data_IF_774253193125
#
_entry.id   IF_774253193125
#
_cell.length_a   1.000
_cell.length_b   1.000
_cell.length_c   1.000
_cell.angle_alpha   90.00
_cell.angle_beta   90.00
_cell.angle_gamma   90.00
#
_symmetry.space_group_name_H-M   'P 1'
#
loop_
_entity.id
_entity.type
_entity.pdbx_description
1 polymer ?
#
# COMPACT_ATOMS: atom_id res chain seq x y z
N UNK A 1 -6.18 5.04 4.45
CA UNK A 1 -6.08 4.00 3.33
C UNK A 1 -6.22 2.71 3.53
N UNK A 2 -6.47 1.85 2.22
CA UNK A 2 -7.38 0.54 2.21
C UNK A 2 -7.32 -0.35 3.40
N UNK A 3 -6.40 -0.48 4.19
CA UNK A 3 -5.89 -1.61 5.24
C UNK A 3 -6.94 -1.43 6.27
N UNK A 4 -6.87 0.30 6.94
CA UNK A 4 -7.71 0.52 7.91
C UNK A 4 -9.15 0.44 8.17
N UNK A 5 -9.65 0.15 6.29
CA UNK A 5 -10.96 0.66 5.94
C UNK A 5 -11.31 -0.94 6.18
N UNK A 6 -10.50 -2.01 5.68
CA UNK A 6 -10.53 -3.44 5.87
C UNK A 6 -10.42 -3.98 7.50
N UNK A 7 -9.74 -3.22 8.02
CA UNK A 7 -9.51 -3.64 9.80
C UNK A 7 -10.88 -3.12 10.06
N UNK A 8 -11.40 -1.85 10.02
CA UNK A 8 -12.63 -1.66 10.63
C UNK A 8 -13.97 -2.01 10.32
N UNK A 9 -14.22 -2.58 8.83
CA UNK A 9 -14.97 -3.20 8.83
C UNK A 9 -15.19 -4.57 8.82
N UNK A 10 -13.83 -5.52 9.41
CA UNK A 10 -13.95 -6.73 9.73
C UNK A 10 -13.68 -6.50 11.15
N UNK A 11 -13.94 -5.20 12.14
CA UNK A 11 -14.15 -5.37 13.40
C UNK A 11 -12.48 -5.84 14.18
N UNK A 12 -11.48 -5.64 13.45
CA UNK A 12 -10.38 -6.13 13.93
C UNK A 12 -9.74 -5.33 15.66
N UNK A 13 -9.56 -6.34 16.62
CA UNK A 13 -8.48 -6.21 17.50
C UNK A 13 -7.30 -5.64 17.02
N UNK A 14 -6.11 -4.63 17.87
CA UNK A 14 -5.11 -4.70 17.87
C UNK A 14 -3.67 -6.27 17.43
N UNK A 15 -4.15 -7.09 17.85
CA UNK A 15 -3.62 -8.55 17.56
C UNK A 15 -4.24 -8.78 16.48
N UNK A 16 -4.91 -8.92 16.23
CA UNK A 16 -5.84 -9.43 15.23
C UNK A 16 -5.53 -8.40 13.63
N UNK A 17 -5.61 -6.89 13.98
CA UNK A 17 -4.30 -6.52 12.84
C UNK A 17 -3.30 -6.38 12.46
N UNK A 18 -2.33 -7.27 13.60
CA UNK A 18 -1.13 -7.17 13.40
C UNK A 18 -0.93 -8.41 12.64
N UNK A 19 -1.75 -9.62 12.62
CA UNK A 19 -1.94 -10.55 11.97
C UNK A 19 -2.24 -10.21 11.00
N UNK A 20 -3.05 -9.89 10.27
CA UNK A 20 -3.51 -9.28 9.59
C UNK A 20 -2.66 -8.17 8.01
N UNK A 21 -1.81 -7.91 8.78
CA UNK A 21 -0.22 -7.31 8.61
C UNK A 21 0.56 -8.19 8.18
N UNK A 22 0.58 -9.06 8.68
CA UNK A 22 1.62 -10.01 8.50
C UNK A 22 1.54 -10.80 7.14
N UNK A 23 -0.29 -11.40 7.07
CA UNK A 23 -0.62 -12.35 5.98
C UNK A 23 -0.74 -10.68 4.93
N UNK A 24 -1.13 -9.79 5.07
CA UNK A 24 -1.01 -8.95 3.84
C UNK A 24 0.29 -8.95 3.24
N UNK A 25 1.34 -8.98 3.86
CA UNK A 25 2.66 -8.12 4.26
C UNK A 25 3.36 -9.86 3.27
N UNK A 26 2.94 -10.63 3.65
CA UNK A 26 3.92 -12.12 3.05
C UNK A 26 2.96 -12.57 2.19
N UNK A 27 1.75 -12.02 1.85
CA UNK A 27 1.33 -12.68 0.63
C UNK A 27 0.52 -13.92 1.14
N UNK A 28 0.52 -14.90 2.40
CA UNK A 28 0.22 -15.42 2.51
C UNK A 28 -1.28 -16.30 2.15
N UNK A 29 -1.41 -16.78 1.36
CA UNK A 29 -2.72 -17.31 1.12
C UNK A 29 -3.55 -18.58 1.91
N UNK A 30 -2.62 -19.46 2.21
CA UNK A 30 -3.13 -20.45 3.53
C UNK A 30 -3.28 -19.81 4.65
N UNK A 31 -2.47 -18.76 5.50
CA UNK A 31 -3.28 -18.04 6.27
C UNK A 31 -4.45 -17.00 6.43
N UNK A 32 -4.67 -16.78 4.89
CA UNK A 32 -5.21 -15.63 4.63
C UNK A 32 -7.01 -15.99 4.48
N UNK A 33 -6.88 -17.44 3.89
CA UNK A 33 -7.93 -18.74 4.22
C UNK A 33 -8.52 -18.85 5.39
N UNK A 34 -7.87 -18.99 6.48
CA UNK A 34 -7.95 -19.75 7.88
C UNK A 34 -8.51 -18.35 8.09
N UNK A 35 -7.81 -17.11 8.20
CA UNK A 35 -8.62 -15.92 8.90
C UNK A 35 -9.71 -15.54 7.98
N UNK A 36 -10.39 -15.92 7.24
CA UNK A 36 -11.47 -15.54 6.22
C UNK A 36 -12.69 -16.14 6.79
N UNK A 37 -12.27 -17.59 7.11
CA UNK A 37 -13.26 -18.52 8.13
C UNK A 37 -13.43 -18.28 9.36
N UNK A 38 -12.38 -17.79 10.41
CA UNK A 38 -12.84 -16.99 11.35
C UNK A 38 -13.55 -15.50 11.66
N UNK A 39 -13.26 -15.24 10.61
CA UNK A 39 -13.74 -13.56 10.66
C UNK A 39 -14.98 -13.61 9.97
N UNK A 40 -15.39 -14.89 9.32
CA UNK A 40 -16.98 -15.26 8.65
C UNK A 40 -17.25 -14.05 7.90
N UNK A 41 -16.12 -13.55 7.13
CA UNK A 41 -15.54 -12.91 6.04
C UNK A 41 -16.51 -13.05 4.45
N UNK A 42 -17.52 -11.81 4.08
CA UNK A 42 -18.63 -12.10 2.85
C UNK A 42 -17.28 -12.30 1.81
N UNK A 43 -18.34 -13.78 1.11
CA UNK A 43 -17.33 -13.98 -0.50
C UNK A 43 -16.94 -13.24 -1.14
N UNK A 44 -17.75 -12.15 -1.40
CA UNK A 44 -17.31 -10.42 -2.61
C UNK A 44 -15.88 -9.68 -1.88
N UNK A 45 -16.39 -9.54 -0.92
CA UNK A 45 -15.13 -9.18 0.18
C UNK A 45 -13.70 -10.06 0.00
N UNK A 46 -13.70 -11.18 0.17
CA UNK A 46 -12.47 -11.96 0.36
C UNK A 46 -12.12 -11.94 -1.10
N UNK A 47 -13.25 -11.95 -2.48
CA UNK A 47 -12.31 -11.56 -3.91
C UNK A 47 -11.78 -10.10 -3.54
N UNK A 48 -12.08 -8.78 -3.02
CA UNK A 48 -11.59 -8.15 -3.04
C UNK A 48 -10.38 -7.76 -2.77
N UNK A 49 -10.68 -8.59 -1.02
CA UNK A 49 -9.04 -8.58 -0.63
C UNK A 49 -8.18 -9.67 -1.16
N UNK A 50 -8.63 -10.65 -2.28
CA UNK A 50 -7.16 -11.13 -3.07
C UNK A 50 -7.06 -10.48 -4.31
N UNK A 51 -8.13 -9.39 -4.90
CA UNK A 51 -7.60 -8.94 -6.06
C UNK A 51 -6.87 -7.65 -5.34
N UNK A 52 -7.03 -6.73 -4.26
CA UNK A 52 -5.81 -6.36 -3.68
C UNK A 52 -4.46 -6.90 -3.67
N UNK A 53 -4.48 -8.02 -3.14
CA UNK A 53 -2.94 -8.29 -2.94
C UNK A 53 -2.42 -8.98 -4.19
N UNK A 54 -3.35 -9.10 -5.32
CA UNK A 54 -2.36 -10.34 -6.54
C UNK A 54 -3.10 -9.28 -8.37
N UNK A 55 -3.54 -8.37 -7.77
CA UNK A 55 -4.19 -7.63 -9.06
C UNK A 55 -3.79 -6.27 -9.03
N UNK A 56 -2.36 -5.74 -10.13
CA UNK A 56 -2.00 -4.68 -10.24
C UNK A 56 -2.58 -3.76 -11.40
N UNK A 57 -3.46 -4.00 -11.92
CA UNK A 57 -4.50 -3.24 -13.10
C UNK A 57 -5.54 -2.43 -12.39
N UNK A 58 -5.16 -1.31 -11.85
CA UNK A 58 -5.89 -0.49 -11.67
C UNK A 58 -7.52 -0.32 -11.98
N UNK A 59 -7.53 -0.61 -13.46
CA UNK A 59 -8.81 -0.38 -13.96
C UNK A 59 -9.95 -1.46 -13.22
N UNK A 60 -9.40 -2.57 -13.45
CA UNK A 60 -9.94 -3.86 -12.78
C UNK A 60 -10.44 -3.92 -11.35
N UNK A 61 -9.25 -3.71 -10.62
CA UNK A 61 -9.21 -3.36 -9.14
C UNK A 61 -10.35 -2.06 -8.88
N UNK A 62 -10.12 -0.90 -9.31
CA UNK A 62 -10.94 0.30 -9.67
C UNK A 62 -12.78 -0.45 -9.13
N UNK A 63 -12.75 -1.15 -10.06
CA UNK A 63 -13.82 -1.35 -9.81
C UNK A 63 -14.88 -2.34 -9.21
N UNK A 64 -14.04 -3.47 -8.59
CA UNK A 64 -14.06 -4.04 -7.42
C UNK A 64 -14.68 -3.18 -6.31
N UNK A 65 -13.37 -2.62 -5.99
CA UNK A 65 -13.13 -1.68 -4.51
C UNK A 65 -14.66 -0.64 -4.59
N UNK A 66 -15.09 0.14 -5.71
CA UNK A 66 -16.27 0.81 -5.99
C UNK A 66 -17.46 0.05 -5.66
N UNK A 67 -17.43 -1.51 -6.05
CA UNK A 67 -18.92 -2.11 -5.86
C UNK A 67 -18.68 -2.41 -4.56
N UNK A 68 -17.71 -2.65 -3.81
CA UNK A 68 -17.91 -3.12 -2.00
C UNK A 68 -17.95 -2.23 -1.35
N UNK A 69 -16.60 -0.63 -1.47
CA UNK A 69 -17.30 0.54 -1.25
C UNK A 69 -18.84 0.83 -0.98
N UNK A 70 -19.39 0.81 -1.76
CA UNK A 70 -21.03 1.21 -1.77
C UNK A 70 -21.87 0.33 -1.02
N UNK A 71 -21.67 -1.20 -1.28
CA UNK A 71 -22.32 -2.44 -0.92
C UNK A 71 -22.04 -1.98 0.60
N UNK A 72 -21.12 -2.06 1.36
CA UNK A 72 -20.50 -2.16 2.45
C UNK A 72 -20.21 -0.39 3.06
N UNK A 73 -20.83 0.77 2.48
CA UNK A 73 -20.38 1.99 3.06
C UNK A 73 -18.63 2.42 3.50
N UNK A 74 -18.07 1.85 2.75
CA UNK A 74 -16.73 2.14 3.38
C UNK A 74 -16.17 3.11 2.99
N UNK A 75 -16.54 4.03 2.23
CA UNK A 75 -16.30 5.42 1.84
C UNK A 75 -15.09 5.53 1.33
N UNK A 76 -14.57 4.70 0.00
CA UNK A 76 -13.24 4.41 -0.82
C UNK A 76 -13.12 4.98 -1.74
N UNK A 77 -14.14 6.17 -2.67
CA UNK A 77 -14.31 6.96 -3.32
C UNK A 77 -13.09 8.43 -3.44
N UNK A 78 -13.08 8.58 -2.40
CA UNK A 78 -11.47 9.34 -2.05
C UNK A 78 -10.28 8.86 -2.31
N UNK A 79 -10.44 7.49 -2.41
CA UNK A 79 -9.09 6.90 -2.52
C UNK A 79 -8.57 6.38 -3.68
N UNK A 80 -9.71 6.08 -4.65
CA UNK A 80 -9.67 5.99 -5.98
C UNK A 80 -9.78 7.54 -6.77
N UNK A 81 -10.49 8.72 -6.53
CA UNK A 81 -10.43 9.86 -6.80
C UNK A 81 -8.92 10.69 -6.50
N UNK A 82 -7.70 10.19 -5.31
CA UNK A 82 -6.21 10.43 -5.13
C UNK A 82 -5.52 9.60 -6.13
N UNK A 83 -5.87 7.86 -6.37
CA UNK A 83 -5.14 7.20 -7.43
C UNK A 83 -5.43 7.77 -8.53
N UNK A 84 -6.69 8.36 -8.76
CA UNK A 84 -6.41 8.78 -10.32
C UNK A 84 -5.60 9.93 -10.84
N UNK A 85 -5.72 11.16 -9.64
CA UNK A 85 -4.96 12.14 -9.88
C UNK A 85 -3.74 12.09 -9.77
N UNK A 86 -2.71 10.64 -8.96
CA UNK A 86 -1.59 10.13 -8.73
C UNK A 86 -1.13 9.97 -10.48
N UNK A 87 -2.04 8.96 -11.40
CA UNK A 87 -1.74 8.39 -11.97
C UNK A 87 -1.69 9.35 -13.28
N UNK A 88 -2.72 10.63 -13.50
CA UNK A 88 -2.93 11.76 -14.12
C UNK A 88 -1.66 12.48 -14.29
N UNK A 89 -0.80 12.64 -13.16
CA UNK A 89 0.46 13.32 -12.80
C UNK A 89 1.43 13.08 -13.37
N UNK A 90 1.09 11.88 -13.23
CA UNK A 90 2.43 10.33 -13.46
C UNK A 90 2.11 10.84 -15.08
N UNK A 91 0.76 10.63 -16.10
CA UNK A 91 1.26 10.47 -17.23
C UNK A 91 1.57 11.26 -18.05
N UNK A 92 1.45 12.20 -17.56
CA UNK A 92 2.51 13.94 -18.11
C UNK A 92 3.16 13.47 -18.90
N UNK A 93 4.47 13.08 -17.85
CA UNK A 93 5.55 13.55 -18.26
C UNK A 93 6.23 11.47 -18.49
N UNK A 94 7.03 11.63 -20.02
CA UNK A 94 7.92 10.41 -19.55
C UNK A 94 9.14 10.04 -18.31
N UNK A 95 9.12 8.98 -18.10
CA UNK A 95 10.32 8.64 -17.09
C UNK A 95 10.82 7.55 -17.49
N UNK A 96 11.71 7.75 -16.79
CA UNK A 96 13.47 6.50 -17.34
C UNK A 96 13.19 5.19 -16.47
N UNK A 97 11.65 5.35 -15.27
CA UNK A 97 11.04 3.90 -14.32
C UNK A 97 9.84 3.49 -14.67
N UNK A 98 9.23 2.47 -14.78
CA UNK A 98 7.98 2.17 -14.75
C UNK A 98 7.47 2.22 -12.96
N UNK A 99 6.19 1.96 -13.18
CA UNK A 99 5.58 2.50 -11.72
C UNK A 99 4.30 0.99 -11.51
N UNK A 100 4.01 0.55 -10.67
CA UNK A 100 3.12 -0.71 -10.27
C UNK A 100 2.33 0.15 -9.31
N UNK A 101 0.82 -0.25 -9.13
CA UNK A 101 0.14 0.13 -8.24
C UNK A 101 -0.46 -0.97 -7.08
N UNK A 102 0.44 -1.22 -5.70
CA UNK A 102 0.16 -1.97 -5.43
C UNK A 102 -0.94 -1.57 -4.03
N UNK A 103 -1.97 -2.07 -3.93
CA UNK A 103 -2.78 -1.48 -2.26
C UNK A 103 -2.86 -2.30 -1.48
N UNK A 104 -1.88 -3.60 -1.70
CA UNK A 104 -1.25 -4.26 -0.97
C UNK A 104 -0.55 -3.94 0.33
N UNK A 105 0.27 -2.65 -0.33
CA UNK A 105 1.48 -2.24 -0.12
C UNK A 105 1.35 -1.30 1.43
N UNK A 106 1.71 -2.17 3.00
CA UNK A 106 1.21 -1.94 3.80
C UNK A 106 2.35 -1.41 4.56
N UNK A 107 2.67 -0.50 5.27
CA UNK A 107 3.89 -0.11 5.91
C UNK A 107 4.04 -0.42 7.87
N UNK A 108 4.80 -0.91 8.49
CA UNK A 108 4.88 -0.89 9.66
C UNK A 108 4.63 0.65 10.21
N UNK A 109 4.90 1.54 9.80
CA UNK A 109 4.91 3.02 10.36
C UNK A 109 3.40 3.35 10.21
N UNK A 110 2.18 3.52 11.61
CA UNK A 110 1.19 3.43 11.87
C UNK A 110 0.71 5.81 11.74
N UNK A 111 1.87 5.76 10.77
CA UNK A 111 1.92 7.32 10.60
C UNK A 111 1.63 8.03 8.85
N UNK A 112 1.98 7.10 8.29
CA UNK A 112 1.72 7.45 6.56
C UNK A 112 -0.34 7.82 7.01
N UNK A 113 -0.49 8.77 5.77
CA UNK A 113 -2.14 9.48 6.10
C UNK A 113 -2.48 9.05 4.44
N UNK A 114 -1.75 9.46 3.52
CA UNK A 114 -2.34 9.24 2.13
C UNK A 114 -0.82 7.89 1.30
N UNK A 115 -0.71 8.05 -0.07
CA UNK A 115 -0.21 7.22 -0.50
C UNK A 115 1.56 6.69 -0.14
N UNK A 116 2.01 5.62 -0.26
CA UNK A 116 2.92 5.30 0.09
C UNK A 116 3.55 4.61 -1.13
N UNK A 117 5.06 4.63 -1.64
CA UNK A 117 5.58 3.91 -2.34
C UNK A 117 7.49 3.49 -1.96
N UNK A 118 7.30 2.34 -2.37
CA UNK A 118 8.52 1.84 -3.02
C UNK A 118 9.18 2.03 -4.25
N UNK A 119 10.43 2.05 -4.28
CA UNK A 119 11.43 1.79 -5.62
C UNK A 119 12.92 1.06 -5.17
N UNK A 120 12.45 -0.13 -6.20
CA UNK A 120 13.49 -1.03 -6.06
C UNK A 120 14.39 -1.17 -7.42
N UNK A 121 15.44 -1.56 -7.13
CA UNK A 121 16.25 -1.48 -8.68
C UNK A 121 16.94 -3.44 -8.61
N UNK A 122 16.99 -3.34 -10.07
CA UNK A 122 17.53 -4.97 -10.07
C UNK A 122 17.54 -5.86 -9.54
N UNK A 123 18.00 -6.73 -9.25
CA UNK A 123 18.09 -7.59 -7.86
C UNK A 123 18.27 -8.04 -6.94
N UNK A 124 17.60 -6.51 -6.06
CA UNK A 124 17.82 -6.06 -4.72
C UNK A 124 16.58 -6.14 -4.31
N UNK A 125 16.27 -6.73 -3.23
CA UNK A 125 14.82 -7.36 -2.85
C UNK A 125 14.07 -6.19 -1.93
N UNK A 126 15.53 -5.55 -1.19
CA UNK A 126 14.75 -4.25 -0.52
C UNK A 126 14.92 -3.41 -1.24
N UNK A 127 13.89 -2.57 -0.80
CA UNK A 127 13.04 -1.08 -1.25
C UNK A 127 14.79 0.05 -1.11
N UNK A 128 15.16 0.54 -2.22
CA UNK A 128 16.32 1.29 -2.57
C UNK A 128 15.79 3.02 -1.65
N UNK A 129 14.54 2.96 -2.32
CA UNK A 129 13.77 4.49 -1.76
C UNK A 129 12.87 4.03 -1.14
N UNK A 130 12.20 4.65 -0.34
CA UNK A 130 10.73 4.45 0.03
C UNK A 130 9.99 6.28 0.92
N UNK A 131 8.85 6.16 0.96
CA UNK A 131 8.13 7.35 1.25
C UNK A 131 7.08 7.32 0.72
N UNK A 132 6.05 8.24 1.44
CA UNK A 132 4.79 8.35 1.30
C UNK A 132 4.37 10.25 1.93
N UNK A 133 2.96 9.95 2.10
CA UNK A 133 2.41 11.11 2.58
C UNK A 133 1.86 10.79 4.32
N UNK A 134 2.44 11.91 4.98
CA UNK A 134 2.23 11.45 6.64
C UNK A 134 1.55 12.84 7.29
N UNK A 135 0.59 14.16 6.95
CA UNK A 135 -0.06 14.98 7.25
C UNK A 135 -0.45 14.97 8.68
N UNK A 136 -0.39 14.06 9.19
CA UNK A 136 -0.75 14.08 10.78
C UNK A 136 0.05 14.03 11.68
N UNK A 137 1.47 14.04 11.20
CA UNK A 137 2.62 13.49 11.81
C UNK A 137 3.59 14.86 12.63
N UNK A 138 3.26 16.24 11.87
CA UNK A 138 3.56 17.02 12.84
C UNK A 138 2.72 17.87 13.49
N UNK A 139 1.22 17.69 13.42
CA UNK A 139 0.21 17.84 13.92
C UNK A 139 0.43 16.72 15.57
N UNK A 140 0.74 15.94 15.48
CA UNK A 140 1.21 15.38 16.67
C UNK A 140 2.24 15.76 17.25
N UNK A 141 3.12 16.47 16.88
CA UNK A 141 4.00 16.98 17.95
C UNK A 141 3.53 18.47 18.16
N UNK A 142 3.19 19.16 17.42
CA UNK A 142 2.83 20.61 17.41
C UNK A 142 1.32 21.50 17.53
N UNK A 143 1.09 20.67 17.22
CA UNK A 143 -1.16 20.97 17.62
C UNK A 143 -1.44 21.22 16.39
N UNK A 144 -0.18 21.58 15.53
CA UNK A 144 -0.79 22.12 13.58
C UNK A 144 -0.82 21.08 12.82
N UNK A 145 -1.72 21.09 12.09
CA UNK A 145 -2.09 20.08 11.19
C UNK A 145 -1.40 20.78 9.85
N UNK A 146 -0.41 20.40 9.52
CA UNK A 146 0.23 20.67 7.92
C UNK A 146 0.47 19.67 6.66
N UNK A 147 0.12 19.48 5.67
CA UNK A 147 0.17 18.71 4.68
C UNK A 147 2.11 18.60 4.46
N UNK A 148 2.25 16.91 4.69
CA UNK A 148 3.47 16.39 4.64
C UNK A 148 3.71 15.18 4.12
N UNK A 149 4.80 15.01 3.10
CA UNK A 149 5.24 13.95 2.45
C UNK A 149 6.61 14.17 2.14
N UNK A 150 7.61 13.14 1.75
CA UNK A 150 9.01 12.67 2.15
C UNK A 150 8.86 11.14 1.65
N UNK A 151 10.43 11.03 1.46
CA UNK A 151 11.04 9.67 1.19
C UNK A 151 12.60 9.79 1.73
N UNK A 152 12.75 8.66 2.21
CA UNK A 152 14.44 7.98 2.78
C UNK A 152 14.59 7.39 1.52
N UNK A 153 16.53 7.58 1.64
CA UNK A 153 17.18 6.33 0.74
C UNK A 153 17.81 5.86 1.71
N UNK A 154 17.97 4.23 1.01
CA UNK A 154 19.26 3.40 1.89
C UNK A 154 20.08 3.37 0.76
N UNK A 155 21.38 3.86 2.22
CA UNK A 155 22.83 4.54 1.38
C UNK A 155 23.69 2.76 1.60
N UNK A 156 23.37 1.93 1.98
CA UNK A 156 24.33 0.77 2.34
C UNK A 156 23.62 -0.21 0.75
N UNK A 157 22.22 -0.31 0.39
CA UNK A 157 21.85 -0.28 -0.85
C UNK A 157 22.56 0.00 -1.94
N UNK A 158 22.32 1.49 -2.08
CA UNK A 158 22.64 1.93 -2.98
C UNK A 158 24.83 2.03 -2.99
N UNK A 159 25.17 1.90 -1.93
CA UNK A 159 26.85 1.27 -2.13
C UNK A 159 27.06 0.25 -2.51
N UNK A 160 26.12 -0.83 -2.01
CA UNK A 160 26.10 -1.86 -3.17
C UNK A 160 25.99 -2.35 -4.48
N UNK A 161 24.81 -1.40 -4.85
CA UNK A 161 24.32 -1.50 -6.38
C UNK A 161 25.28 -0.94 -7.16
N UNK A 162 26.61 0.11 -6.63
CA UNK A 162 27.37 0.88 -7.20
C UNK A 162 28.63 -0.16 -7.27
N UNK A 163 28.91 -0.81 -6.08
CA UNK A 163 29.74 -1.68 -6.29
C UNK A 163 29.53 -2.98 -7.51
N UNK A 164 28.06 -3.12 -7.22
CA UNK A 164 27.76 -4.42 -8.57
C UNK A 164 27.80 -3.44 -10.17
N UNK A 165 27.63 -2.41 -10.40
CA UNK A 165 28.10 -2.12 -11.47
C UNK A 165 29.05 -1.97 -11.84
N UNK A 166 30.11 -1.92 -10.81
CA UNK A 166 31.63 -1.78 -11.21
C UNK A 166 32.22 -2.98 -11.67
N UNK A 167 32.01 -4.09 -11.21
CA UNK A 167 32.14 -5.16 -11.50
C UNK A 167 31.76 -6.01 -12.87
N UNK A 168 30.50 -5.70 -13.29
CA UNK A 168 30.06 -5.85 -14.33
C UNK A 168 30.67 -5.36 -15.80
N UNK A 169 31.88 -4.88 -15.77
CA UNK A 169 33.01 -4.43 -16.94
C UNK A 169 33.54 -5.63 -17.43
#
# INVERSE_FOLDING_TARGET
>A
MVFEKISTFLNLNSTEKELFSDIVYSKNTPSLNGFFQDKEVPVDFQNLIRSILFNFDFHNLKTDILHISKKYDLKLENLISETENILSVWNEKKRAFDFCLDFSLIRDLNYYTGFVFHAYSGNISDPVFMGGAYDHLYERYSGVQKNACGFAMSMDIVEELLKNERIGV
#
